data_IF_851819763913
#
_entry.id   IF_851819763913
#
_cell.length_a   1.000
_cell.length_b   1.000
_cell.length_c   1.000
_cell.angle_alpha   90.00
_cell.angle_beta   90.00
_cell.angle_gamma   90.00
#
_symmetry.space_group_name_H-M   'P 1'
#
loop_
_entity.id
_entity.type
_entity.pdbx_description
1 polymer ?
#
# COMPACT_ATOMS: atom_id res chain seq x y z
N UNK A 1 12.39 7.13 16.69
CA UNK A 1 10.86 7.16 15.37
C UNK A 1 11.46 7.86 14.86
N UNK A 2 11.98 7.23 13.60
CA UNK A 2 11.79 8.05 12.27
C UNK A 2 10.21 9.09 11.91
N UNK A 3 10.68 10.56 11.62
CA UNK A 3 10.17 11.31 10.95
C UNK A 3 9.22 10.76 10.22
N UNK A 4 8.08 10.63 10.31
CA UNK A 4 7.61 10.53 9.17
C UNK A 4 7.43 11.54 8.25
N UNK A 5 7.74 11.29 7.00
CA UNK A 5 7.64 12.82 5.89
C UNK A 5 6.42 13.59 5.97
N UNK A 6 6.76 14.97 6.34
CA UNK A 6 5.74 15.88 6.49
C UNK A 6 4.88 15.76 4.94
N UNK A 7 3.63 15.38 4.87
CA UNK A 7 3.00 14.42 4.01
C UNK A 7 2.34 13.67 3.40
N UNK A 8 3.04 11.83 4.29
CA UNK A 8 2.23 10.77 4.26
C UNK A 8 0.99 10.90 5.14
N UNK A 9 0.02 10.77 4.59
CA UNK A 9 -1.05 10.62 4.77
C UNK A 9 -1.57 9.37 5.56
N UNK A 10 -1.45 9.31 6.94
CA UNK A 10 -1.18 8.51 8.69
C UNK A 10 -2.33 7.79 8.01
N UNK A 11 -4.14 8.07 7.56
CA UNK A 11 -4.67 7.05 7.28
C UNK A 11 -4.47 6.23 6.23
N UNK A 12 -4.06 6.45 5.06
CA UNK A 12 -3.14 5.68 3.97
C UNK A 12 -2.17 4.60 4.83
N UNK A 13 -1.38 4.85 5.59
CA UNK A 13 -0.15 3.80 5.90
C UNK A 13 -0.96 2.73 7.15
N UNK A 14 -1.89 3.38 7.77
CA UNK A 14 -2.54 2.14 8.67
C UNK A 14 -3.92 1.29 7.24
N UNK A 15 -4.14 2.03 6.77
CA UNK A 15 -4.68 0.87 5.84
C UNK A 15 -4.18 -0.03 5.21
N UNK A 16 -2.47 0.32 4.35
CA UNK A 16 -2.35 0.00 3.80
C UNK A 16 -1.61 -1.16 5.13
N UNK A 17 -1.17 -0.73 6.06
CA UNK A 17 -0.98 -1.88 7.17
C UNK A 17 -1.78 -2.90 7.25
N UNK A 18 -3.22 -2.27 7.37
CA UNK A 18 -4.05 -3.11 7.49
C UNK A 18 -4.05 -4.39 6.64
N UNK A 19 -3.99 -3.75 5.03
CA UNK A 19 -4.55 -4.52 4.21
C UNK A 19 -3.36 -5.17 3.76
N UNK A 20 -2.24 -5.22 3.92
CA UNK A 20 -0.58 -6.47 4.62
C UNK A 20 -1.02 -7.31 5.54
N UNK A 21 -1.36 -6.79 6.49
CA UNK A 21 -1.64 -7.76 7.69
C UNK A 21 -2.59 -8.70 7.69
N UNK A 22 -4.18 -8.37 6.83
CA UNK A 22 -5.08 -9.42 6.33
C UNK A 22 -4.67 -10.19 5.25
N UNK A 23 -3.35 -10.00 4.91
CA UNK A 23 -3.00 -10.80 3.11
C UNK A 23 -2.40 -11.58 2.93
N UNK A 24 -1.99 -11.90 4.61
CA UNK A 24 -0.87 -13.11 5.06
C UNK A 24 -1.19 -14.59 4.61
N UNK A 25 -2.50 -14.30 4.38
CA UNK A 25 -3.07 -15.58 3.60
C UNK A 25 -2.94 -15.96 2.02
N UNK A 26 -2.89 -15.08 1.54
CA UNK A 26 -3.13 -14.87 -0.02
C UNK A 26 -1.83 -14.34 -0.85
N UNK A 27 -0.32 -14.51 -0.80
CA UNK A 27 0.42 -14.51 -2.04
C UNK A 27 0.42 -15.26 -3.36
N UNK A 28 0.55 -14.20 -4.04
CA UNK A 28 1.78 -12.55 -4.36
C UNK A 28 0.37 -11.34 -3.92
N UNK A 29 1.21 -10.66 -3.66
CA UNK A 29 0.10 -9.24 -3.19
C UNK A 29 -0.24 -8.51 -4.49
N UNK A 30 -1.04 -8.23 -5.04
CA UNK A 30 -1.30 -7.56 -6.41
C UNK A 30 -1.43 -5.90 -6.00
N UNK A 31 0.09 -5.71 -6.29
CA UNK A 31 -0.20 -4.10 -5.96
C UNK A 31 -1.47 -3.31 -6.73
N UNK A 32 -1.28 -3.73 -7.85
CA UNK A 32 -2.07 -2.58 -7.85
C UNK A 32 -4.11 -2.17 -7.82
N UNK A 33 -3.90 -3.51 -7.68
CA UNK A 33 -5.44 -3.96 -7.50
C UNK A 33 -5.30 -3.71 -5.30
N UNK A 34 -4.69 -3.49 -5.12
CA UNK A 34 -4.33 -2.61 -3.74
C UNK A 34 -4.43 -1.26 -3.82
N UNK A 35 -3.66 -0.89 -4.53
CA UNK A 35 -3.74 1.20 -4.94
C UNK A 35 -5.53 1.10 -5.20
N UNK A 36 -6.29 0.21 -5.86
CA UNK A 36 -7.24 0.30 -6.58
C UNK A 36 -7.92 0.56 -4.83
N UNK A 37 -7.72 -0.23 -4.51
CA UNK A 37 -8.64 -0.18 -2.78
C UNK A 37 -8.74 0.48 -1.83
N UNK A 38 -7.40 0.71 -1.84
CA UNK A 38 -7.54 2.25 -1.08
C UNK A 38 -7.76 3.19 -1.61
N UNK A 39 -7.65 3.37 -2.89
CA UNK A 39 -8.13 4.78 -3.46
C UNK A 39 -10.26 4.74 -3.54
N UNK A 40 -10.85 3.40 -3.36
CA UNK A 40 -12.07 3.42 -3.12
C UNK A 40 -12.07 3.65 -1.64
N UNK A 41 -11.44 3.38 -0.80
CA UNK A 41 -12.04 3.09 0.42
C UNK A 41 -11.37 4.76 1.48
N UNK A 42 -10.29 5.08 0.77
CA UNK A 42 -9.99 6.80 1.75
C UNK A 42 -9.75 7.47 0.60
N UNK A 43 -10.15 8.73 1.55
CA UNK A 43 -10.07 9.85 0.46
C UNK A 43 -8.93 10.43 1.06
N UNK A 44 -7.65 10.50 -0.10
CA UNK A 44 -7.02 11.36 0.20
C UNK A 44 -6.40 11.76 -1.04
N UNK A 45 -4.81 12.62 -0.36
CA UNK A 45 -4.53 13.33 -1.38
C UNK A 45 -3.52 12.82 -2.30
N UNK A 46 -2.91 11.47 -2.11
CA UNK A 46 -1.91 10.91 -1.82
C UNK A 46 -2.13 10.57 -3.97
N UNK A 47 -1.17 10.80 -4.85
CA UNK A 47 -1.26 9.89 -5.88
C UNK A 47 -1.21 8.34 -6.31
N UNK A 48 -1.41 7.74 -7.13
CA UNK A 48 -1.58 6.13 -6.84
C UNK A 48 -0.45 5.72 -7.32
N UNK A 49 0.76 7.08 -7.59
CA UNK A 49 1.99 6.17 -7.63
C UNK A 49 3.04 6.11 -6.51
N UNK A 50 2.59 7.67 -5.27
CA UNK A 50 2.64 7.68 -3.93
C UNK A 50 2.34 6.66 -3.12
N UNK A 51 0.94 5.96 -3.59
CA UNK A 51 0.69 4.84 -2.90
C UNK A 51 1.14 3.15 -3.34
N UNK A 52 1.25 3.58 -4.75
CA UNK A 52 1.97 2.31 -5.03
C UNK A 52 3.49 2.37 -3.97
N UNK A 53 4.18 3.27 -4.19
CA UNK A 53 5.50 3.39 -3.29
C UNK A 53 5.24 2.98 -2.06
N UNK A 54 4.24 3.49 -1.26
CA UNK A 54 4.31 3.04 0.38
C UNK A 54 4.27 1.65 0.53
N UNK A 55 2.98 1.28 -0.74
CA UNK A 55 2.76 -0.62 -1.00
C UNK A 55 3.91 -0.98 -0.72
N UNK A 56 4.55 -1.03 -1.84
CA UNK A 56 6.24 -1.33 -2.21
C UNK A 56 7.19 -1.13 -0.83
N UNK A 57 7.18 -0.01 -0.43
CA UNK A 57 8.19 0.03 0.92
C UNK A 57 7.50 -1.06 2.07
N UNK A 58 6.50 -1.29 2.44
CA UNK A 58 5.17 -1.82 3.67
C UNK A 58 5.75 -3.26 3.50
N UNK A 59 5.47 -4.10 2.16
CA UNK A 59 5.35 -5.49 1.74
C UNK A 59 6.84 -5.80 1.85
N UNK A 60 7.53 -4.91 1.29
CA UNK A 60 9.09 -5.19 1.29
C UNK A 60 9.81 -5.45 2.53
N UNK A 61 9.01 -4.19 3.35
CA UNK A 61 9.83 -4.65 4.57
C UNK A 61 9.22 -5.46 5.78
N UNK A 62 8.14 -6.40 5.35
CA UNK A 62 7.56 -7.67 5.78
C UNK A 62 7.98 -8.98 5.32
N UNK A 63 8.78 -8.62 4.16
CA UNK A 63 9.15 -10.01 3.48
C UNK A 63 8.39 -10.54 2.04
N UNK A 64 7.11 -9.64 2.70
CA UNK A 64 5.91 -10.16 1.59
C UNK A 64 6.10 -10.75 -0.49
N UNK A 65 5.53 -11.44 -0.65
CA UNK A 65 6.01 -11.58 -2.05
C UNK A 65 4.57 -10.64 -2.88
N UNK A 66 5.50 -10.21 -4.08
CA UNK A 66 4.55 -8.94 -4.97
C UNK A 66 4.31 -9.18 -6.25
N UNK A 67 3.20 -8.94 -6.94
CA UNK A 67 3.22 -8.89 -7.78
C UNK A 67 2.45 -7.50 -8.77
N UNK A 68 3.40 -7.41 -9.92
CA UNK A 68 3.20 -6.20 -10.77
C UNK A 68 2.36 -6.53 -11.80
N UNK A 69 0.98 -6.44 -11.25
CA UNK A 69 -0.15 -6.45 -12.88
C UNK A 69 0.77 -5.37 -13.50
N UNK A 70 0.06 -5.18 -14.75
CA UNK A 70 0.10 -4.54 -15.76
C UNK A 70 -0.97 -2.74 -15.61
N UNK A 71 -0.51 -1.71 -15.49
CA UNK A 71 -1.76 -0.95 -15.41
C UNK A 71 -2.77 -0.97 -16.94
N UNK A 72 -3.99 -1.08 -16.28
CA UNK A 72 -5.32 -0.72 -16.79
C UNK A 72 -5.12 0.70 -17.83
#
# INVERSE_FOLDING_TARGET
MRDLPSGIDADVVIEVGRLLDDAEDLPPLPVHDLVKRIRTTLRTRLSDQEIEKLVVEMASNRGLPMVFDKPA
#
